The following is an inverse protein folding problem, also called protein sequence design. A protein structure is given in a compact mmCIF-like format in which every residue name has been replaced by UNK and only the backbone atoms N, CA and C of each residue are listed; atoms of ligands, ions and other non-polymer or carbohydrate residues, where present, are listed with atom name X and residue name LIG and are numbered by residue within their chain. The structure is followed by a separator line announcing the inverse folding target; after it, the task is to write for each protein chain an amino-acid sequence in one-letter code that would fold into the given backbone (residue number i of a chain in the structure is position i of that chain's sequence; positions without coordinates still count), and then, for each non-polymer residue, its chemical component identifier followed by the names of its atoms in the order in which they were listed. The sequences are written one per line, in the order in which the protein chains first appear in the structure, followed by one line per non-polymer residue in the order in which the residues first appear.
data_IF_734450345791
#
_entry.id   IF_734450345791
#
_cell.length_a   1.000
_cell.length_b   1.000
_cell.length_c   1.000
_cell.angle_alpha   90.00
_cell.angle_beta   90.00
_cell.angle_gamma   90.00
#
_symmetry.space_group_name_H-M   'P 1'
#
loop_
_entity.id
_entity.type
_entity.pdbx_description
1 polymer ?
#
# COMPACT_ATOMS: atom_id res chain seq x y z
N UNK A 1 21.94 18.77 24.01
CA UNK A 1 21.05 19.82 22.82
C UNK A 1 20.10 18.51 22.02
N UNK A 2 19.64 17.59 22.40
CA UNK A 2 18.81 15.92 22.49
C UNK A 2 17.64 16.91 21.42
N UNK A 3 17.62 17.01 20.41
CA UNK A 3 16.36 17.25 19.82
C UNK A 3 16.09 16.09 18.37
N UNK A 4 16.69 14.86 18.36
CA UNK A 4 16.39 14.38 17.16
C UNK A 4 15.47 13.28 16.82
N UNK A 5 15.29 12.59 18.39
CA UNK A 5 14.11 11.98 18.27
C UNK A 5 12.71 12.21 18.54
N UNK A 6 12.47 12.88 19.15
CA UNK A 6 11.44 13.55 19.59
C UNK A 6 10.35 14.46 18.27
N UNK A 7 11.29 15.38 17.53
CA UNK A 7 11.01 16.18 16.46
C UNK A 7 10.78 15.15 14.69
N UNK A 8 11.23 14.07 14.94
CA UNK A 8 11.15 12.61 14.14
C UNK A 8 9.94 12.20 14.23
N UNK A 9 10.16 11.65 15.34
CA UNK A 9 8.61 11.32 16.39
C UNK A 9 7.27 12.04 15.93
N UNK A 10 7.54 13.50 15.78
CA UNK A 10 6.43 14.24 15.57
C UNK A 10 5.92 14.65 14.18
N UNK A 11 6.98 14.82 13.48
CA UNK A 11 6.75 14.64 11.74
C UNK A 11 6.15 13.52 11.45
N UNK A 12 6.12 12.48 11.71
CA UNK A 12 5.77 11.14 11.35
C UNK A 12 4.67 10.78 12.03
N UNK A 13 4.30 11.62 13.34
CA UNK A 13 2.70 11.14 13.90
C UNK A 13 1.71 12.25 12.75
N UNK A 14 2.42 13.60 12.34
CA UNK A 14 2.13 14.39 11.59
C UNK A 14 1.71 14.30 9.85
N UNK A 15 2.60 13.49 9.38
CA UNK A 15 2.15 13.12 8.68
C UNK A 15 1.66 11.45 8.13
N UNK A 16 1.04 11.06 9.80
CA UNK A 16 -0.06 9.80 9.32
C UNK A 16 0.90 8.18 9.34
N UNK A 17 1.93 8.37 9.78
CA UNK A 17 2.99 6.90 9.48
C UNK A 17 3.24 7.01 8.70
N UNK A 18 2.97 8.46 7.61
CA UNK A 18 4.24 8.05 6.74
C UNK A 18 5.81 8.81 6.48
N UNK A 19 6.54 7.95 6.21
CA UNK A 19 8.30 8.76 6.22
C UNK A 19 8.33 9.84 4.65
N UNK A 20 7.59 9.34 3.46
CA UNK A 20 8.21 9.97 2.67
C UNK A 20 8.41 11.34 2.27
N UNK A 21 7.77 12.16 3.05
CA UNK A 21 8.37 13.35 3.17
C UNK A 21 9.28 13.85 3.72
N UNK A 22 9.84 12.69 4.37
CA UNK A 22 10.99 13.34 5.33
C UNK A 22 12.57 13.07 5.05
N UNK A 23 13.11 14.42 4.58
CA UNK A 23 14.31 13.97 3.76
C UNK A 23 15.23 13.59 4.13
N UNK A 24 15.82 13.77 5.91
CA UNK A 24 17.00 12.90 6.54
C UNK A 24 16.67 11.57 6.69
N UNK A 25 15.57 11.00 6.46
CA UNK A 25 15.41 9.67 6.01
C UNK A 25 16.05 8.88 4.51
N UNK A 26 16.52 8.46 5.25
CA UNK A 26 17.40 7.24 3.63
C UNK A 26 16.19 7.16 2.56
N UNK A 27 16.37 7.72 1.20
CA UNK A 27 15.88 6.82 0.23
C UNK A 27 15.25 5.43 0.38
N UNK A 28 16.79 4.64 0.50
CA UNK A 28 16.22 3.32 0.46
C UNK A 28 15.45 2.66 1.91
N UNK A 29 15.41 3.52 2.72
CA UNK A 29 14.47 3.43 4.14
C UNK A 29 13.13 3.90 3.59
N UNK A 30 13.05 5.46 3.45
CA UNK A 30 11.63 5.67 2.94
C UNK A 30 11.18 4.84 1.77
N UNK A 31 11.70 3.91 0.43
CA UNK A 31 11.55 2.88 -0.02
C UNK A 31 10.35 1.51 0.67
N UNK A 32 11.29 1.57 2.10
CA UNK A 32 11.26 -0.03 2.48
C UNK A 32 9.44 0.06 3.11
N UNK A 33 9.80 0.97 3.69
CA UNK A 33 8.69 1.71 4.42
C UNK A 33 7.27 2.58 4.41
N UNK A 34 7.10 2.09 3.02
CA UNK A 34 5.83 2.70 2.12
C UNK A 34 4.65 2.11 2.94
N UNK A 35 3.70 2.81 3.19
CA UNK A 35 2.73 2.93 3.74
C UNK A 35 1.39 1.87 2.36
N UNK A 36 0.41 1.44 3.23
CA UNK A 36 -0.67 0.91 1.96
C UNK A 36 -0.95 2.02 1.27
N UNK A 37 -1.06 3.26 1.45
CA UNK A 37 -1.59 4.34 0.80
C UNK A 37 -0.47 4.61 -0.25
N UNK A 38 1.11 4.12 0.01
CA UNK A 38 1.57 4.30 -1.22
C UNK A 38 2.25 3.46 -2.19
N UNK A 39 1.38 2.58 -1.89
CA UNK A 39 1.74 0.90 -2.66
C UNK A 39 0.21 1.13 -3.88
N UNK A 40 0.83 0.57 -4.86
CA UNK A 40 0.16 1.01 -5.82
C UNK A 40 -0.57 -0.39 -6.05
N UNK A 41 -1.72 -0.37 -5.94
CA UNK A 41 -3.09 -1.63 -5.00
C UNK A 41 -3.01 -2.70 -6.72
N UNK A 42 -2.60 -1.98 -7.76
CA UNK A 42 -2.64 -3.10 -8.95
C UNK A 42 -1.13 -4.22 -8.68
N UNK A 43 -0.54 -3.40 -8.16
CA UNK A 43 0.82 -4.31 -7.27
C UNK A 43 0.53 -5.36 -6.41
N UNK A 44 -0.77 -4.76 -5.31
CA UNK A 44 -1.17 -5.99 -4.89
C UNK A 44 -1.78 -6.99 -5.35
N UNK A 45 -2.80 -6.76 -6.06
CA UNK A 45 -3.61 -7.82 -7.20
C UNK A 45 -2.90 -8.45 -7.69
N UNK A 46 -2.05 -8.54 -8.18
CA UNK A 46 -1.12 -9.08 -9.06
C UNK A 46 -0.06 -10.02 -7.81
N UNK A 47 0.47 -9.37 -6.99
CA UNK A 47 0.70 -10.55 -5.91
C UNK A 47 0.08 -11.14 -5.34
N UNK A 48 -1.41 -10.60 -5.31
CA UNK A 48 -2.26 -11.93 -4.54
C UNK A 48 -2.77 -13.07 -5.96
N UNK A 49 -2.54 -12.70 -7.35
CA UNK A 49 -2.53 -13.57 -7.99
C UNK A 49 -2.15 -14.68 -8.49
N UNK A 50 -0.67 -14.17 -7.94
CA UNK A 50 0.56 -15.25 -8.00
C UNK A 50 0.37 -16.20 -6.84
N UNK A 51 0.13 -15.61 -5.81
CA UNK A 51 0.41 -16.43 -4.72
C UNK A 51 -1.21 -17.10 -4.88
N UNK A 52 -1.87 -16.69 -5.76
CA UNK A 52 -3.30 -17.17 -5.39
C UNK A 52 -3.58 -18.54 -6.16
N UNK A 53 -2.23 -18.99 -6.85
CA UNK A 53 -2.24 -20.24 -8.04
C UNK A 53 -1.86 -21.75 -6.66
N UNK A 54 -1.54 -21.62 -5.22
CA UNK A 54 -1.01 -21.89 -4.79
C UNK A 54 -2.15 -21.89 -2.82
N UNK A 55 -3.43 -21.70 -3.60
CA UNK A 55 -4.78 -21.60 -2.59
C UNK A 55 -5.66 -22.13 -3.05
N UNK A 56 -5.98 -23.31 -2.13
CA UNK A 56 -7.13 -24.26 -2.57
C UNK A 56 -8.42 -23.34 -2.53
N UNK A 57 -8.63 -22.41 -1.30
CA UNK A 57 -10.08 -21.97 -1.10
C UNK A 57 -9.86 -20.41 -2.19
N UNK A 58 -9.85 -18.95 -1.00
CA UNK A 58 -9.72 -17.72 -1.49
C UNK A 58 -8.64 -17.33 0.04
N UNK A 59 -8.76 -16.01 -0.51
CA UNK A 59 -7.89 -14.67 0.64
C UNK A 59 -8.45 -13.39 0.88
N UNK A 60 -8.68 -12.92 1.90
CA UNK A 60 -8.93 -11.82 2.59
C UNK A 60 -7.99 -10.67 1.74
N UNK A 61 -8.32 -10.67 0.99
CA UNK A 61 -7.78 -9.27 0.01
C UNK A 61 -8.74 -7.99 0.11
N UNK A 62 -8.02 -7.40 1.06
CA UNK A 62 -8.41 -5.33 1.81
C UNK A 62 -7.54 -4.14 0.51
N UNK A 63 -8.45 -3.69 -0.19
CA UNK A 63 -7.90 -3.19 -1.07
C UNK A 63 -8.25 -1.27 -0.41
N UNK A 64 -6.79 -0.86 -0.93
CA UNK A 64 -6.85 0.62 0.28
C UNK A 64 -6.51 1.95 -1.08
N UNK A 65 -7.81 2.89 -1.46
CA UNK A 65 -7.65 3.14 -2.53
C UNK A 65 -7.92 4.93 -1.86
N UNK A 66 -6.28 5.71 -1.65
CA UNK A 66 -6.94 7.19 -0.81
C UNK A 66 -7.97 7.96 -1.31
N UNK A 67 -8.00 7.65 -2.57
CA UNK A 67 -8.76 8.89 -3.59
C UNK A 67 -9.88 8.30 -4.41
N UNK A 68 -10.85 7.56 -3.95
CA UNK A 68 -11.65 6.56 -4.62
C UNK A 68 -12.65 7.47 -5.70
N UNK A 69 -13.02 6.81 -6.85
CA UNK A 69 -13.84 7.17 -7.84
C UNK A 69 -14.56 6.19 -8.75
N UNK A 70 -15.32 6.06 -9.25
CA UNK A 70 -16.23 5.44 -10.50
C UNK A 70 -14.83 4.16 -10.91
N UNK A 71 -14.31 5.30 -11.58
CA UNK A 71 -13.41 4.77 -13.04
C UNK A 71 -12.45 3.79 -11.74
N UNK A 72 -11.89 4.49 -10.70
CA UNK A 72 -10.76 3.62 -10.38
C UNK A 72 -11.36 2.43 -9.64
N UNK A 73 -12.34 2.55 -9.14
CA UNK A 73 -12.95 1.28 -8.13
C UNK A 73 -13.41 -0.04 -9.17
N UNK A 74 -14.55 0.77 -10.80
CA UNK A 74 -14.40 -0.61 -11.71
C UNK A 74 -13.23 -0.67 -12.42
N UNK A 75 -12.54 0.19 -12.25
CA UNK A 75 -10.67 -0.37 -13.07
C UNK A 75 -10.07 -1.46 -12.21
N UNK A 76 -10.18 -1.13 -11.12
CA UNK A 76 -9.80 -2.15 -10.06
C UNK A 76 -10.41 -2.99 -9.75
N UNK A 77 -11.67 -3.83 -9.75
CA UNK A 77 -12.65 -4.96 -9.51
C UNK A 77 -12.30 -5.65 -10.88
N UNK A 78 -12.25 -5.02 -12.27
CA UNK A 78 -12.33 -5.91 -13.16
C UNK A 78 -10.51 -6.23 -13.69
N UNK A 79 -9.88 -5.64 -12.82
CA UNK A 79 -8.31 -5.95 -13.30
C UNK A 79 -8.29 -7.17 -12.30
N UNK A 80 -8.59 -7.38 -11.00
CA UNK A 80 -8.47 -8.73 -10.00
C UNK A 80 -9.69 -9.54 -10.63
N UNK A 81 -10.62 -9.10 -11.37
CA UNK A 81 -11.54 -10.55 -11.94
C UNK A 81 -10.99 -11.28 -13.12
N UNK A 82 -10.23 -10.37 -14.01
CA UNK A 82 -9.34 -10.71 -15.29
C UNK A 82 -7.85 -11.74 -14.78
N UNK A 83 -7.53 -11.49 -13.43
CA UNK A 83 -6.34 -12.25 -13.28
C UNK A 83 -6.55 -13.25 -12.41
N UNK A 84 -7.96 -13.65 -12.51
CA UNK A 84 -8.74 -15.05 -11.53
C UNK A 84 -8.53 -14.57 -10.10
N UNK A 85 -8.39 -13.75 -10.09
CA UNK A 85 -8.99 -13.48 -8.52
C UNK A 85 -9.95 -14.19 -8.31
N UNK A 86 -10.25 -15.58 -7.01
CA UNK A 86 -11.45 -15.34 -6.30
C UNK A 86 -12.16 -14.54 -5.49
N UNK A 87 -11.30 -13.90 -4.70
CA UNK A 87 -12.07 -12.29 -3.81
C UNK A 87 -11.33 -11.51 -4.26
N UNK A 88 -12.04 -10.44 -5.17
CA UNK A 88 -11.28 -9.39 -5.79
C UNK A 88 -12.23 -8.18 -5.74
#
# INVERSE_FOLDING_TARGET
MVFGEESLKNEIIANKGSIQSIESIPAEIRELYKTVWEISQKCVIDMAAERGAFIDQSQSLNIHIAEPNYAKLTSMHFYGWKKGLKTG
#
